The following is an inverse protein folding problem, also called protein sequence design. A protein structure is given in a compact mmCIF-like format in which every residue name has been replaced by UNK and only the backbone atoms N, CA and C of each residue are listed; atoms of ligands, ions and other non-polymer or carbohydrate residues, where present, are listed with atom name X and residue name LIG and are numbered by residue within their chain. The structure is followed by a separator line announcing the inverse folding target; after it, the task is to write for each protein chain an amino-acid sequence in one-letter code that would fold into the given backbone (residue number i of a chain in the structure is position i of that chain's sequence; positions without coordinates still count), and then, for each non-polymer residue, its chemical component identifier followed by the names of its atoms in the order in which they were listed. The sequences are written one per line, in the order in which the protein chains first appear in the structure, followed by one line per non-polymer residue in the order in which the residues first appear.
data_IF_216059331812
#
_entry.id   IF_216059331812
#
_cell.length_a   1.000
_cell.length_b   1.000
_cell.length_c   1.000
_cell.angle_alpha   90.00
_cell.angle_beta   90.00
_cell.angle_gamma   90.00
#
_symmetry.space_group_name_H-M   'P 1'
#
loop_
_entity.id
_entity.type
_entity.pdbx_description
1 polymer ?
#
# COMPACT_ATOMS: atom_id res chain seq x y z
N UNK A 1 -14.58 14.88 10.52
CA UNK A 1 -15.44 14.39 9.30
C UNK A 1 -15.40 13.51 8.82
N UNK A 2 -16.70 12.14 8.58
CA UNK A 2 -16.41 11.06 8.63
C UNK A 2 -16.74 10.83 6.96
N UNK A 3 -15.81 9.87 6.61
CA UNK A 3 -15.56 9.47 5.25
C UNK A 3 -16.66 8.62 4.93
N UNK A 4 -17.05 9.00 3.70
CA UNK A 4 -18.02 8.10 2.76
C UNK A 4 -17.66 6.96 2.48
N UNK A 5 -18.71 5.62 2.74
CA UNK A 5 -18.35 4.52 2.31
C UNK A 5 -19.87 3.80 1.64
N UNK A 6 -19.46 2.85 0.92
CA UNK A 6 -20.46 2.22 0.07
C UNK A 6 -20.22 0.46 0.40
N UNK A 7 -21.24 -0.10 0.13
CA UNK A 7 -21.76 -1.84 0.09
C UNK A 7 -21.14 -1.78 -1.74
N UNK A 8 -19.86 -2.66 -1.68
CA UNK A 8 -19.21 -3.00 -3.27
C UNK A 8 -20.22 -3.49 -4.17
N UNK A 9 -20.33 -3.80 -5.15
CA UNK A 9 -20.77 -4.06 -6.50
C UNK A 9 -20.50 -5.10 -6.51
N UNK A 10 -21.44 -6.27 -6.50
CA UNK A 10 -21.39 -8.04 -7.07
C UNK A 10 -19.89 -7.91 -8.68
N UNK A 11 -20.46 -6.87 -9.37
CA UNK A 11 -19.76 -7.41 -10.59
C UNK A 11 -18.51 -6.28 -10.33
N UNK A 12 -18.08 -5.33 -9.42
CA UNK A 12 -16.92 -4.55 -9.68
C UNK A 12 -17.51 -3.06 -10.43
N UNK A 13 -18.85 -3.12 -10.80
CA UNK A 13 -18.91 -1.63 -11.69
C UNK A 13 -18.98 -0.64 -10.51
N UNK A 14 -18.20 0.32 -11.30
CA UNK A 14 -18.49 2.14 -9.92
C UNK A 14 -19.64 2.69 -9.99
N UNK A 15 -21.04 3.05 -9.26
CA UNK A 15 -22.01 3.39 -9.70
C UNK A 15 -21.25 4.77 -10.25
N UNK A 16 -22.19 5.91 -10.50
CA UNK A 16 -22.22 7.25 -10.74
C UNK A 16 -21.81 8.17 -9.49
N UNK A 17 -22.97 7.66 -7.97
CA UNK A 17 -22.11 7.92 -7.08
C UNK A 17 -21.07 7.96 -6.54
N UNK A 18 -20.63 6.66 -6.59
CA UNK A 18 -18.96 6.77 -6.69
C UNK A 18 -18.01 6.82 -7.26
N UNK A 19 -18.22 7.11 -8.23
CA UNK A 19 -17.36 8.02 -9.26
C UNK A 19 -17.06 9.35 -8.65
N UNK A 20 -18.29 10.09 -8.52
CA UNK A 20 -18.47 11.00 -7.94
C UNK A 20 -17.79 11.21 -6.88
N UNK A 21 -18.12 10.24 -5.57
CA UNK A 21 -17.71 10.29 -4.40
C UNK A 21 -15.51 10.55 -4.43
N UNK A 22 -15.49 9.54 -5.19
CA UNK A 22 -13.88 9.51 -5.53
C UNK A 22 -13.71 10.84 -6.18
N UNK A 23 -13.59 10.94 -6.97
CA UNK A 23 -13.47 12.46 -7.90
C UNK A 23 -13.82 13.49 -7.11
N UNK A 24 -14.37 13.85 -5.82
CA UNK A 24 -14.46 14.62 -4.76
C UNK A 24 -13.79 14.16 -3.76
N UNK A 25 -13.28 13.23 -3.27
CA UNK A 25 -12.03 13.30 -2.01
C UNK A 25 -11.10 12.51 -2.55
N UNK A 26 -10.63 12.15 -3.84
CA UNK A 26 -9.54 11.25 -3.23
C UNK A 26 -9.36 9.84 -3.46
N UNK A 27 -10.31 9.39 -2.72
CA UNK A 27 -10.22 8.29 -1.88
C UNK A 27 -11.95 7.64 -1.82
N UNK A 28 -12.16 6.74 -1.82
CA UNK A 28 -13.46 5.24 -2.10
C UNK A 28 -13.35 4.49 -1.01
N UNK A 29 -14.28 3.98 -0.33
CA UNK A 29 -14.39 2.98 0.57
C UNK A 29 -15.62 2.05 0.11
N UNK A 30 -15.40 0.48 -0.23
CA UNK A 30 -16.55 -0.15 -0.84
C UNK A 30 -15.86 -0.85 0.24
N UNK A 31 -17.20 -1.40 1.07
CA UNK A 31 -17.54 -2.27 1.92
C UNK A 31 -18.16 -3.29 1.37
N UNK A 32 -17.69 -4.77 1.95
CA UNK A 32 -17.79 -6.27 1.61
C UNK A 32 -17.06 -6.63 0.38
N UNK A 33 -16.09 -5.98 -0.46
CA UNK A 33 -15.83 -6.08 -1.75
C UNK A 33 -14.55 -7.72 -2.18
N UNK A 34 -14.21 -7.90 -1.16
CA UNK A 34 -13.93 -9.32 -0.83
C UNK A 34 -14.40 -9.65 0.59
N UNK A 35 -14.65 -11.24 0.27
CA UNK A 35 -15.58 -12.10 1.15
C UNK A 35 -14.31 -12.28 2.40
N UNK A 36 -14.87 -12.39 3.36
CA UNK A 36 -14.42 -12.94 4.69
C UNK A 36 -13.44 -14.66 4.53
N UNK A 37 -13.53 -15.11 3.96
CA UNK A 37 -13.09 -16.03 3.48
C UNK A 37 -11.87 -16.22 2.48
N UNK A 38 -11.90 -14.94 0.88
CA UNK A 38 -10.77 -14.49 0.56
C UNK A 38 -9.49 -13.99 1.53
N UNK A 39 -10.14 -13.23 1.89
CA UNK A 39 -9.12 -12.40 3.06
C UNK A 39 -8.61 -13.41 4.07
N UNK A 40 -8.75 -14.48 4.86
CA UNK A 40 -8.28 -15.42 5.70
C UNK A 40 -7.11 -16.31 4.73
N UNK A 41 -8.17 -16.85 3.02
CA UNK A 41 -6.92 -17.59 2.41
C UNK A 41 -5.49 -16.74 2.17
N UNK A 42 -5.41 -15.21 2.17
CA UNK A 42 -4.11 -14.22 2.31
C UNK A 42 -3.44 -14.24 3.18
N UNK A 43 -3.96 -14.59 4.57
CA UNK A 43 -3.65 -14.27 5.47
C UNK A 43 -2.94 -15.54 6.08
N UNK A 44 -3.94 -16.94 6.04
CA UNK A 44 -3.40 -17.88 5.96
C UNK A 44 -1.86 -18.46 5.42
N UNK A 45 -2.15 -18.04 3.88
CA UNK A 45 -0.81 -18.13 2.46
C UNK A 45 0.39 -17.13 3.37
N UNK A 46 -0.11 -15.71 4.07
CA UNK A 46 1.07 -15.40 4.28
C UNK A 46 1.51 -15.89 5.68
N UNK A 47 1.33 -16.57 6.32
CA UNK A 47 1.73 -17.31 7.58
C UNK A 47 2.13 -18.65 6.75
N UNK A 48 2.03 -19.38 6.52
CA UNK A 48 3.00 -20.35 5.65
C UNK A 48 4.53 -19.68 4.84
N UNK A 49 4.07 -18.26 4.29
CA UNK A 49 5.52 -17.86 3.72
C UNK A 49 6.35 -17.22 4.89
N UNK A 50 5.64 -16.53 6.02
CA UNK A 50 6.65 -16.36 7.31
C UNK A 50 7.08 -17.65 8.04
N UNK A 51 6.69 -18.68 8.03
CA UNK A 51 6.92 -20.25 8.18
C UNK A 51 8.16 -20.15 7.84
N UNK A 52 8.53 -20.42 6.52
CA UNK A 52 9.05 -20.45 5.81
C UNK A 52 10.80 -19.58 5.33
N UNK A 53 10.44 -19.00 6.02
CA UNK A 53 11.55 -17.32 6.19
C UNK A 53 12.20 -17.75 6.92
N UNK A 54 13.25 -17.50 6.78
CA UNK A 54 14.34 -17.16 7.85
C UNK A 54 15.16 -16.23 8.26
N UNK A 55 14.71 -15.38 9.14
CA UNK A 55 14.74 -13.64 9.93
C UNK A 55 16.55 -13.71 9.71
N UNK A 56 16.91 -15.07 10.38
CA UNK A 56 18.89 -14.33 10.46
C UNK A 56 19.41 -14.43 9.00
N UNK A 57 18.58 -14.99 7.94
CA UNK A 57 19.32 -14.31 6.58
C UNK A 57 18.84 -12.83 6.09
N UNK A 58 18.17 -12.30 7.08
CA UNK A 58 18.21 -10.72 6.55
C UNK A 58 17.64 -10.21 7.35
N UNK A 59 18.52 -9.13 7.73
CA UNK A 59 18.46 -8.37 9.13
C UNK A 59 18.16 -6.46 8.59
N UNK A 60 17.20 -6.86 7.43
CA UNK A 60 16.58 -5.35 7.21
C UNK A 60 15.33 -4.86 7.85
N UNK A 61 15.72 -4.04 8.87
CA UNK A 61 14.46 -3.01 9.39
C UNK A 61 13.83 -1.87 8.16
N UNK A 62 12.34 -2.08 8.47
CA UNK A 62 11.68 -0.69 7.39
C UNK A 62 11.81 0.08 8.64
N UNK A 63 12.19 1.49 7.59
CA UNK A 63 12.24 2.57 8.32
C UNK A 63 11.60 3.71 7.58
N UNK A 64 10.42 4.19 7.80
CA UNK A 64 9.44 5.53 6.94
C UNK A 64 9.76 6.06 6.20
N UNK A 65 11.41 6.62 6.85
CA UNK A 65 12.38 7.54 6.38
C UNK A 65 13.11 7.25 4.89
N UNK A 66 12.93 8.23 4.23
CA UNK A 66 13.72 7.98 2.82
C UNK A 66 15.17 7.70 2.96
N UNK A 67 15.85 8.28 3.31
CA UNK A 67 17.14 7.81 3.89
C UNK A 67 17.83 6.78 4.38
N UNK A 68 17.13 5.69 5.31
CA UNK A 68 17.26 4.59 5.43
C UNK A 68 17.26 3.95 4.14
N UNK A 69 16.04 4.08 3.51
CA UNK A 69 16.44 3.14 2.30
C UNK A 69 16.79 3.32 1.30
N UNK A 70 17.50 4.54 0.58
CA UNK A 70 18.45 5.09 -0.03
C UNK A 70 19.93 4.18 0.20
N UNK A 71 20.11 3.60 1.31
CA UNK A 71 21.19 2.79 1.96
C UNK A 71 21.06 1.52 1.49
N UNK A 72 19.67 1.15 1.86
CA UNK A 72 19.57 -0.60 1.79
C UNK A 72 19.35 -1.24 0.35
N UNK A 73 20.15 -1.71 0.00
CA UNK A 73 20.16 -2.89 -0.80
C UNK A 73 18.81 -4.06 -1.18
N UNK A 74 18.35 -4.62 -0.31
CA UNK A 74 17.83 -5.20 0.25
C UNK A 74 15.98 -4.56 -0.32
N UNK A 75 16.05 -3.29 0.17
CA UNK A 75 14.98 -2.51 -0.38
C UNK A 75 14.98 -2.46 -1.56
N UNK A 76 15.78 -1.67 -2.58
CA UNK A 76 16.11 -1.32 -4.05
C UNK A 76 15.82 -2.18 -4.47
N UNK A 77 16.48 -3.80 -4.27
CA UNK A 77 16.03 -4.93 -5.36
C UNK A 77 14.86 -5.35 -4.71
N UNK A 78 13.95 -4.70 -4.12
CA UNK A 78 12.57 -5.83 -3.95
C UNK A 78 11.48 -5.45 -4.70
N UNK A 79 11.56 -4.47 -5.86
CA UNK A 79 10.91 -4.30 -6.76
C UNK A 79 10.14 -5.33 -7.57
N UNK A 80 10.72 -6.71 -7.71
CA UNK A 80 10.44 -7.92 -8.63
C UNK A 80 10.36 -9.14 -7.68
N UNK A 81 10.34 -9.14 -5.87
CA UNK A 81 10.63 -10.15 -5.37
C UNK A 81 9.62 -9.67 -4.19
N UNK A 82 9.38 -10.73 -3.48
CA UNK A 82 8.86 -11.09 -1.99
C UNK A 82 10.02 -10.75 -1.13
N UNK A 83 10.04 -9.74 -0.45
CA UNK A 83 10.88 -9.71 0.67
C UNK A 83 10.10 -8.91 2.04
N UNK A 84 11.08 -9.69 2.91
CA UNK A 84 10.35 -9.09 4.20
C UNK A 84 11.00 -8.06 5.16
N UNK A 85 10.16 -7.07 5.42
CA UNK A 85 10.59 -6.08 6.43
C UNK A 85 10.10 -5.60 7.41
N UNK A 86 10.79 -5.88 8.78
CA UNK A 86 10.55 -5.49 10.26
C UNK A 86 10.06 -4.68 10.95
N UNK A 87 9.35 -4.68 11.82
CA UNK A 87 9.38 -3.28 12.67
C UNK A 87 10.44 -2.70 13.28
N UNK A 88 10.82 -1.51 13.60
CA UNK A 88 12.00 -1.05 14.44
C UNK A 88 11.63 -1.37 15.28
N UNK A 89 10.64 -1.43 16.58
CA UNK A 89 10.44 -1.96 17.79
C UNK A 89 10.87 -3.50 17.88
N UNK A 90 11.30 -4.36 17.05
CA UNK A 90 11.46 -5.96 17.23
C UNK A 90 12.78 -6.21 17.42
N UNK A 91 13.32 -5.09 17.29
CA UNK A 91 15.01 -5.33 18.02
C UNK A 91 15.35 -4.48 18.96
N UNK A 92 16.51 -5.04 19.46
CA UNK A 92 16.91 -4.74 20.44
C UNK A 92 17.98 -3.26 20.42
N UNK A 93 18.95 -2.90 21.29
CA UNK A 93 19.84 -1.69 20.66
C UNK A 93 20.90 -2.87 20.18
N UNK A 94 21.32 -3.73 20.31
CA UNK A 94 22.56 -4.72 19.94
C UNK A 94 21.67 -5.36 18.39
N UNK A 95 20.81 -5.32 17.82
CA UNK A 95 20.19 -5.40 16.55
C UNK A 95 19.57 -7.12 16.67
N UNK A 96 19.12 -7.32 18.00
CA UNK A 96 18.82 -8.81 18.03
C UNK A 96 17.00 -8.80 17.85
N UNK A 97 16.57 -9.76 17.07
CA UNK A 97 14.91 -9.80 16.88
C UNK A 97 14.56 -10.48 18.27
N UNK A 98 13.80 -9.77 18.96
CA UNK A 98 13.26 -9.94 20.77
C UNK A 98 12.00 -9.73 20.40
N UNK A 99 11.41 -10.37 19.46
CA UNK A 99 9.80 -10.86 19.56
C UNK A 99 9.74 -12.41 18.25
N UNK A 100 8.89 -12.88 18.45
CA UNK A 100 8.65 -13.88 17.31
C UNK A 100 8.46 -13.36 16.09
N UNK A 101 8.66 -14.06 14.93
CA UNK A 101 8.66 -13.11 13.85
C UNK A 101 6.95 -12.87 13.07
N UNK A 102 6.14 -13.74 13.21
CA UNK A 102 5.16 -13.49 13.21
C UNK A 102 4.13 -12.25 13.80
N UNK A 103 4.98 -11.50 14.82
CA UNK A 103 4.64 -10.20 15.43
C UNK A 103 5.50 -9.36 15.34
N UNK A 104 6.67 -9.56 14.65
CA UNK A 104 7.91 -8.46 14.24
C UNK A 104 7.66 -8.05 12.80
N UNK A 105 6.92 -8.36 11.97
CA UNK A 105 6.93 -7.79 10.31
C UNK A 105 5.84 -6.70 10.49
N UNK A 106 6.76 -5.66 9.92
CA UNK A 106 6.24 -4.22 9.18
C UNK A 106 5.45 -4.54 7.86
N UNK A 107 6.23 -5.60 7.08
CA UNK A 107 5.41 -5.65 5.58
C UNK A 107 5.82 -6.29 5.01
N UNK A 108 5.44 -7.06 4.01
CA UNK A 108 5.98 -8.26 2.86
C UNK A 108 6.15 -7.96 1.79
N UNK A 109 6.79 -7.37 0.50
CA UNK A 109 6.58 -6.44 -0.43
C UNK A 109 7.78 -6.60 -1.51
N UNK A 110 7.66 -6.49 -2.57
CA UNK A 110 6.54 -5.65 -3.75
C UNK A 110 6.10 -6.32 -4.58
N UNK A 111 6.25 -7.45 -4.78
CA UNK A 111 5.92 -8.57 -5.96
C UNK A 111 5.05 -9.81 -5.83
N UNK A 112 4.00 -9.71 -4.50
CA UNK A 112 3.17 -10.91 -4.21
C UNK A 112 2.49 -11.24 -5.16
N UNK A 113 1.63 -10.38 -5.61
CA UNK A 113 0.98 -9.99 -6.95
C UNK A 113 1.40 -10.92 -8.32
N UNK A 114 2.23 -11.34 -8.21
CA UNK A 114 3.18 -11.65 -9.53
C UNK A 114 4.04 -13.38 -8.75
N UNK A 115 4.55 -13.13 -7.81
CA UNK A 115 5.20 -14.16 -7.60
C UNK A 115 4.34 -15.19 -6.33
N UNK A 116 3.38 -15.13 -6.35
CA UNK A 116 2.58 -15.91 -5.27
C UNK A 116 0.97 -16.02 -6.05
N UNK A 117 0.71 -17.58 -6.29
CA UNK A 117 -0.21 -17.85 -6.61
C UNK A 117 -1.56 -17.54 -6.04
N UNK A 118 -1.54 -17.73 -4.92
CA UNK A 118 -2.89 -16.97 -4.10
C UNK A 118 -3.03 -15.72 -3.72
N UNK A 119 -2.10 -14.50 -3.87
CA UNK A 119 -2.16 -13.54 -4.06
C UNK A 119 -2.20 -13.01 -5.43
N UNK A 120 -2.05 -13.84 -5.70
CA UNK A 120 -1.95 -13.84 -8.04
C UNK A 120 -3.46 -13.77 -8.41
N UNK A 121 -4.28 -15.02 -7.69
CA UNK A 121 -5.46 -14.93 -7.86
C UNK A 121 -6.72 -13.93 -6.90
N UNK A 122 -6.03 -13.68 -5.90
CA UNK A 122 -6.57 -12.45 -5.40
C UNK A 122 -6.91 -11.11 -6.17
N UNK A 123 -5.78 -10.88 -6.83
CA UNK A 123 -5.34 -9.87 -7.18
C UNK A 123 -5.79 -9.44 -8.30
N UNK A 124 -5.58 -10.87 -9.23
CA UNK A 124 -6.03 -10.43 -11.14
C UNK A 124 -7.39 -10.97 -11.20
N UNK A 125 -8.54 -10.37 -10.73
CA UNK A 125 -9.97 -11.07 -10.92
C UNK A 125 -10.59 -10.01 -11.91
N UNK A 126 -11.79 -10.34 -12.70
CA UNK A 126 -12.59 -9.41 -13.39
C UNK A 126 -13.19 -8.30 -12.48
N UNK A 127 -13.12 -8.05 -11.26
CA UNK A 127 -14.11 -7.39 -10.50
C UNK A 127 -12.91 -6.21 -10.32
N UNK A 128 -12.07 -6.61 -10.07
CA UNK A 128 -10.34 -5.65 -9.91
C UNK A 128 -10.32 -4.76 -11.09
N UNK A 129 -10.23 -5.30 -12.20
CA UNK A 129 -10.10 -4.79 -13.39
C UNK A 129 -10.84 -3.64 -14.11
N UNK A 130 -12.34 -4.31 -13.81
CA UNK A 130 -13.13 -3.05 -13.69
C UNK A 130 -13.45 -2.14 -13.16
N UNK A 131 -13.22 -2.37 -11.77
CA UNK A 131 -13.03 -1.54 -10.70
C UNK A 131 -12.01 -0.37 -11.17
N UNK A 132 -10.87 -0.93 -11.24
CA UNK A 132 -9.76 -0.10 -12.12
C UNK A 132 -9.98 0.52 -13.35
N UNK A 133 -10.72 0.13 -14.54
CA UNK A 133 -11.16 1.37 -15.10
C UNK A 133 -12.08 1.72 -15.27
N UNK A 134 -13.29 1.38 -14.60
CA UNK A 134 -13.85 2.83 -14.11
C UNK A 134 -13.69 3.82 -13.34
N UNK A 135 -12.16 3.42 -12.55
CA UNK A 135 -11.89 4.62 -12.46
C UNK A 135 -10.98 5.68 -13.10
N UNK A 136 -10.50 5.12 -14.37
CA UNK A 136 -9.79 5.96 -15.45
C UNK A 136 -8.77 4.98 -15.97
N UNK A 137 -8.64 3.98 -15.62
CA UNK A 137 -7.16 3.18 -15.91
C UNK A 137 -7.40 2.32 -17.23
N UNK A 138 -6.85 3.03 -17.96
CA UNK A 138 -7.51 2.42 -19.69
C UNK A 138 -6.88 0.95 -19.77
N UNK A 139 -5.77 0.62 -19.35
CA UNK A 139 -4.91 0.03 -19.05
C UNK A 139 -3.85 -0.03 -18.17
N UNK A 140 -4.51 -0.64 -16.99
CA UNK A 140 -4.44 -1.18 -15.65
C UNK A 140 -3.51 -2.32 -15.69
N UNK A 141 -2.38 -1.58 -14.79
CA UNK A 141 -0.77 -2.80 -14.53
C UNK A 141 -0.59 -2.46 -13.59
N UNK A 142 -0.50 -4.04 -12.78
CA UNK A 142 0.25 -3.98 -11.30
C UNK A 142 2.02 -3.34 -11.06
N UNK A 143 1.75 -2.57 -10.62
CA UNK A 143 3.20 -1.98 -10.41
C UNK A 143 3.71 -2.51 -8.83
N UNK A 144 2.98 -2.77 -7.87
CA UNK A 144 3.43 -3.13 -6.91
C UNK A 144 2.70 -3.93 -5.48
N UNK A 145 2.54 -4.49 -4.92
CA UNK A 145 2.06 -5.15 -3.76
C UNK A 145 2.57 -5.17 -2.56
N UNK A 146 1.89 -4.78 -1.53
CA UNK A 146 2.43 -4.96 0.32
C UNK A 146 1.36 -5.64 0.77
N UNK A 147 1.87 -6.56 1.17
CA UNK A 147 1.36 -7.23 2.43
C UNK A 147 1.76 -6.24 3.92
N UNK A 148 0.76 -6.16 4.67
CA UNK A 148 1.26 -4.72 5.85
C UNK A 148 0.39 -5.57 7.12
N UNK A 149 0.93 -5.51 8.00
CA UNK A 149 1.02 -6.29 9.71
C UNK A 149 0.51 -5.35 10.57
N UNK A 150 1.22 -4.42 10.55
CA UNK A 150 0.26 -3.30 11.91
C UNK A 150 0.48 -4.12 12.92
N UNK A 151 1.53 -5.08 14.01
CA UNK A 151 1.18 -5.89 15.08
C UNK A 151 0.83 -5.56 16.33
N UNK A 152 0.33 -5.92 16.99
CA UNK A 152 -0.09 -5.55 18.46
C UNK A 152 0.95 -4.64 18.88
N UNK A 153 0.90 -3.53 19.41
CA UNK A 153 1.59 -2.54 20.51
C UNK A 153 2.65 -2.13 19.41
N UNK A 154 3.29 -2.41 18.77
CA UNK A 154 4.36 -2.13 17.76
C UNK A 154 4.24 -1.80 16.25
N UNK A 155 3.32 -2.19 16.04
CA UNK A 155 2.79 -1.68 14.54
C UNK A 155 3.39 0.02 14.58
N UNK A 156 4.21 0.26 13.25
CA UNK A 156 4.57 1.30 13.35
C UNK A 156 4.14 2.52 12.75
N UNK A 157 4.50 3.74 12.87
CA UNK A 157 3.50 4.72 12.11
C UNK A 157 3.70 4.97 10.51
N UNK A 158 2.89 5.07 9.86
CA UNK A 158 3.07 5.57 8.42
C UNK A 158 2.71 6.96 8.11
N UNK A 159 3.79 7.84 8.09
CA UNK A 159 3.71 9.46 8.04
C UNK A 159 3.27 9.47 7.08
N UNK A 160 2.42 10.82 6.87
CA UNK A 160 1.70 11.58 5.64
C UNK A 160 2.06 11.36 4.37
N UNK A 161 1.69 10.80 3.60
CA UNK A 161 1.81 11.05 2.36
C UNK A 161 1.03 10.93 0.86
N UNK A 162 1.77 10.88 0.29
CA UNK A 162 1.27 10.59 -1.78
C UNK A 162 1.96 9.69 -2.06
N UNK A 163 1.14 8.09 -3.09
CA UNK A 163 1.38 7.16 -3.45
C UNK A 163 2.43 7.72 -4.68
N UNK A 164 2.01 8.47 -5.11
CA UNK A 164 2.64 9.24 -6.78
C UNK A 164 3.98 9.69 -6.57
N UNK A 165 4.74 9.78 -5.09
CA UNK A 165 5.74 10.16 -4.30
C UNK A 165 6.75 9.00 -4.74
N UNK A 166 6.25 8.00 -5.00
CA UNK A 166 6.96 6.68 -5.09
C UNK A 166 6.51 5.61 -6.20
N UNK A 167 5.87 6.03 -7.06
CA UNK A 167 4.92 5.49 -8.42
C UNK A 167 4.55 6.82 -9.41
N UNK A 168 5.63 7.06 -9.88
CA UNK A 168 5.63 7.92 -11.00
C UNK A 168 5.02 8.13 -12.49
N UNK A 169 4.16 8.52 -12.55
CA UNK A 169 3.85 8.26 -14.44
C UNK A 169 3.35 9.72 -14.68
N UNK A 170 3.89 9.74 -16.11
CA UNK A 170 3.31 11.12 -16.97
C UNK A 170 2.28 10.78 -18.12
N UNK A 171 0.87 11.04 -17.83
CA UNK A 171 0.36 11.92 -16.43
C UNK A 171 0.36 10.77 -15.41
N UNK A 172 0.14 11.60 -14.01
CA UNK A 172 0.34 10.57 -13.04
C UNK A 172 -1.44 9.85 -12.66
N UNK A 173 -1.12 8.42 -12.68
CA UNK A 173 -2.12 7.33 -12.83
C UNK A 173 -1.98 6.52 -11.64
N UNK A 174 -1.20 6.49 -10.57
CA UNK A 174 -1.15 5.64 -9.63
C UNK A 174 -2.29 6.00 -8.54
N UNK A 175 -2.83 4.46 -8.64
CA UNK A 175 -4.11 4.16 -8.10
C UNK A 175 -3.68 3.22 -7.32
N UNK A 176 -4.01 3.14 -5.22
CA UNK A 176 -4.19 2.52 -4.55
C UNK A 176 -5.34 1.51 -3.95
N UNK A 177 -5.11 0.09 -4.32
CA UNK A 177 -6.12 -0.33 -3.78
C UNK A 177 -5.83 -1.14 -2.52
N UNK A 178 -6.29 -0.98 -1.23
CA UNK A 178 -6.23 -0.95 0.11
C UNK A 178 -6.89 -2.14 0.56
N UNK A 179 -6.90 -3.22 0.99
CA UNK A 179 -7.78 -4.38 1.05
C UNK A 179 -7.61 -4.47 2.67
N UNK A 180 -8.53 -4.18 3.63
CA UNK A 180 -8.79 -4.78 5.18
C UNK A 180 -9.10 -6.16 4.99
N UNK A 181 -8.07 -6.92 5.43
CA UNK A 181 -7.74 -7.96 5.78
C UNK A 181 -8.25 -8.68 7.04
N UNK A 182 -8.51 -7.48 8.26
CA UNK A 182 -8.55 -7.38 8.97
C UNK A 182 -9.28 -6.06 9.59
N UNK A 183 -10.36 -6.38 10.61
CA UNK A 183 -11.07 -5.12 11.01
C UNK A 183 -9.96 -3.68 11.20
N UNK A 184 -10.23 -2.55 10.83
CA UNK A 184 -9.18 -1.25 10.91
C UNK A 184 -10.50 -0.32 11.21
N UNK A 185 -10.08 0.10 12.41
CA UNK A 185 -10.37 1.33 12.97
C UNK A 185 -9.73 2.31 13.64
N UNK A 186 -9.98 3.18 14.04
CA UNK A 186 -9.23 4.74 14.58
C UNK A 186 -8.08 3.89 16.43
N UNK A 187 -8.44 2.52 16.32
CA UNK A 187 -7.47 2.27 17.64
C UNK A 187 -6.44 1.24 17.16
N UNK A 188 -6.56 0.64 16.06
CA UNK A 188 -5.07 -0.40 15.12
C UNK A 188 -4.71 -0.11 14.47
N UNK A 189 -4.32 1.44 14.00
CA UNK A 189 -3.72 1.85 13.25
C UNK A 189 -4.54 1.96 11.78
N UNK A 190 -5.98 1.94 11.92
CA UNK A 190 -6.67 2.11 10.87
C UNK A 190 -5.86 3.14 9.36
N UNK A 191 -6.24 3.52 8.87
CA UNK A 191 -5.81 5.07 7.65
C UNK A 191 -6.76 5.97 8.02
N UNK A 192 -6.55 7.28 7.78
CA UNK A 192 -6.77 8.80 7.69
C UNK A 192 -6.43 9.15 6.10
N UNK A 193 -7.22 9.60 5.16
CA UNK A 193 -7.22 10.13 4.50
C UNK A 193 -7.38 12.04 4.14
N UNK A 194 -7.14 12.57 3.54
CA UNK A 194 -7.45 13.89 3.25
C UNK A 194 -8.79 14.25 2.57
N UNK A 195 -9.88 14.77 2.32
CA UNK A 195 -10.67 14.88 1.27
C UNK A 195 -10.62 15.62 0.41
N UNK A 196 -10.63 15.60 -0.85
CA UNK A 196 -10.05 16.63 -1.90
C UNK A 196 -8.42 17.11 -1.70
N UNK A 197 -7.47 16.23 -1.16
CA UNK A 197 -6.63 16.96 -1.05
C UNK A 197 -5.47 15.93 -2.54
N UNK A 198 -5.97 15.54 -2.81
CA UNK A 198 -5.49 14.77 -4.40
C UNK A 198 -5.58 16.08 -5.56
N UNK A 199 -6.57 17.07 -5.34
CA UNK A 199 -6.48 18.41 -6.25
C UNK A 199 -5.06 19.35 -5.86
N UNK A 200 -4.90 18.59 -4.59
CA UNK A 200 -3.63 19.29 -4.04
C UNK A 200 -2.12 18.90 -5.73
N UNK A 201 -1.28 19.78 -4.95
CA UNK A 201 0.34 19.02 -5.70
C UNK A 201 0.38 17.93 -5.36
N UNK A 202 1.65 17.58 -6.56
CA UNK A 202 2.54 16.38 -5.57
C UNK A 202 3.67 16.88 -5.13
N UNK A 203 4.00 16.82 -3.85
CA UNK A 203 4.48 17.72 -2.95
C UNK A 203 5.95 16.86 -2.92
N UNK A 204 6.38 15.71 -3.42
CA UNK A 204 7.36 15.12 -3.32
C UNK A 204 8.03 14.21 -4.02
N UNK A 205 9.38 13.81 -4.91
CA UNK A 205 9.39 12.10 -5.63
C UNK A 205 10.47 11.03 -4.90
N UNK A 206 10.31 10.21 -5.24
CA UNK A 206 11.27 9.56 -5.12
C UNK A 206 11.80 8.68 -5.97
N UNK A 207 13.10 8.84 -5.87
CA UNK A 207 13.38 8.05 -7.42
C UNK A 207 15.01 7.99 -7.41
N UNK A 208 15.91 7.30 -8.45
CA UNK A 208 16.63 7.30 -8.45
C UNK A 208 17.77 8.49 -9.19
N UNK A 209 18.75 9.58 -8.40
CA UNK A 209 19.65 10.16 -9.32
C UNK A 209 20.85 9.81 -9.61
N UNK A 210 21.37 9.26 -10.31
CA UNK A 210 22.36 8.16 -10.25
C UNK A 210 22.48 7.21 -9.99
N UNK A 211 23.54 6.75 -9.46
CA UNK A 211 23.38 5.65 -8.51
C UNK A 211 22.76 5.48 -7.18
N UNK A 212 22.24 6.75 -6.62
CA UNK A 212 21.51 6.78 -5.02
C UNK A 212 20.30 7.28 -4.91
N UNK A 213 19.28 7.05 -4.36
CA UNK A 213 17.73 7.18 -4.19
C UNK A 213 17.93 8.82 -3.36
N UNK A 214 16.87 9.10 -3.92
CA UNK A 214 16.70 11.01 -3.47
C UNK A 214 15.31 11.30 -3.28
N UNK A 215 14.74 11.36 -2.02
CA UNK A 215 13.66 12.35 -2.10
C UNK A 215 13.74 13.84 -2.61
N UNK A 216 13.58 14.13 -3.61
CA UNK A 216 13.34 15.36 -4.09
C UNK A 216 11.93 16.03 -3.94
N UNK A 217 12.15 17.36 -3.57
CA UNK A 217 10.96 18.19 -2.78
C UNK A 217 10.66 19.12 -4.17
N UNK A 218 9.01 19.11 -4.21
CA UNK A 218 8.76 19.11 -5.79
C UNK A 218 8.10 20.32 -5.31
N UNK A 219 7.17 20.70 -4.03
CA UNK A 219 6.19 21.87 -3.66
C UNK A 219 6.06 21.71 -2.25
N UNK A 220 6.36 22.85 -2.26
CA UNK A 220 5.97 23.27 -0.13
C UNK A 220 4.81 23.38 0.52
N UNK A 221 3.75 23.50 -0.22
CA UNK A 221 2.58 23.20 0.22
C UNK A 221 2.65 22.19 1.56
N UNK A 222 2.73 22.60 2.74
CA UNK A 222 2.84 21.44 3.91
C UNK A 222 1.55 20.58 3.37
N UNK A 223 1.62 19.50 4.30
CA UNK A 223 0.19 18.53 4.39
C UNK A 223 -0.44 18.90 5.23
N UNK A 224 -1.72 18.97 5.31
CA UNK A 224 -3.28 19.55 5.65
C UNK A 224 -2.96 19.18 7.16
N UNK A 225 -3.06 20.44 8.28
CA UNK A 225 -3.79 19.50 9.68
C UNK A 225 -4.62 18.54 10.04
N UNK A 226 -4.22 18.17 11.38
CA UNK A 226 -4.67 16.85 11.82
C UNK A 226 -6.56 16.48 11.42
N UNK A 227 -6.98 17.76 11.65
CA UNK A 227 -8.56 17.98 11.90
C UNK A 227 -9.26 17.53 10.68
N UNK A 228 -7.88 17.69 9.56
CA UNK A 228 -8.56 17.72 8.38
C UNK A 228 -8.60 15.83 7.54
N UNK A 229 -8.03 15.20 8.28
CA UNK A 229 -7.90 13.91 8.17
C UNK A 229 -9.04 13.10 8.80
N UNK A 230 -10.06 12.40 7.70
CA UNK A 230 -10.83 11.90 7.82
C UNK A 230 -10.53 10.50 7.93
N UNK A 231 -10.84 9.55 9.07
CA UNK A 231 -10.86 8.17 9.58
C UNK A 231 -11.15 6.95 8.06
N UNK A 232 -10.61 6.05 7.88
CA UNK A 232 -10.89 5.17 7.16
C UNK A 232 -11.51 4.22 7.23
N UNK A 233 -12.80 3.91 8.03
CA UNK A 233 -12.82 2.33 8.53
C UNK A 233 -13.10 2.36 8.10
N UNK A 234 -12.67 0.61 8.24
CA UNK A 234 -12.34 -0.88 7.15
C UNK A 234 -12.75 -1.96 7.80
N UNK A 235 -13.80 -2.55 8.04
CA UNK A 235 -14.38 -4.05 8.36
C UNK A 235 -13.50 -4.85 7.03
N UNK A 236 -13.04 -5.93 8.08
CA UNK A 236 -12.54 -7.06 7.06
C UNK A 236 -13.30 -7.05 5.79
N UNK A 237 -12.99 -7.56 4.64
CA UNK A 237 -13.55 -7.26 3.13
C UNK A 237 -13.66 -5.81 2.29
N UNK A 238 -13.29 -5.16 4.01
CA UNK A 238 -13.52 -3.76 2.77
C UNK A 238 -12.21 -3.27 1.76
N UNK A 239 -12.14 -2.42 0.81
CA UNK A 239 -11.59 -2.21 -0.45
C UNK A 239 -11.87 -0.53 -0.20
N UNK A 240 -10.69 -0.40 0.33
CA UNK A 240 -10.24 1.14 0.00
C UNK A 240 -9.44 1.64 -1.07
N UNK A 241 -9.80 2.65 -2.10
CA UNK A 241 -9.30 2.99 -3.21
C UNK A 241 -8.74 4.21 -2.86
N UNK A 242 -7.09 4.48 -2.78
CA UNK A 242 -6.31 6.03 -3.02
C UNK A 242 -6.38 6.57 -4.36
N UNK A 243 -6.54 7.97 -4.96
CA UNK A 243 -5.74 8.44 -5.44
C UNK A 243 -4.41 8.93 -5.53
N UNK A 244 -3.20 8.63 -6.43
CA UNK A 244 -1.96 8.60 -5.84
C UNK A 244 -1.94 9.87 -5.30
N UNK A 245 -1.95 10.87 -5.42
CA UNK A 245 -1.84 12.06 -4.71
C UNK A 245 -2.75 12.35 -3.54
N UNK A 246 -3.43 11.75 -3.09
CA UNK A 246 -4.36 11.75 -1.79
C UNK A 246 -3.39 12.32 -0.80
N UNK A 247 -3.60 12.74 0.17
CA UNK A 247 -2.47 12.61 1.42
C UNK A 247 -3.01 11.26 2.20
N UNK A 248 -2.06 10.63 2.50
CA UNK A 248 -2.96 9.70 3.56
C UNK A 248 -1.85 9.43 4.69
N UNK A 249 -2.27 8.40 5.60
CA UNK A 249 -1.20 8.11 6.85
C UNK A 249 -2.20 6.73 7.46
N UNK A 250 -1.64 6.50 8.52
CA UNK A 250 -1.79 5.64 9.30
C UNK A 250 -1.26 5.90 10.79
N UNK A 251 -2.09 5.76 11.76
CA UNK A 251 -1.41 5.88 13.16
C UNK A 251 -0.40 4.17 13.53
N UNK A 252 0.06 4.51 14.56
CA UNK A 252 0.92 3.58 15.13
C UNK A 252 -0.34 2.59 16.18
N UNK A 253 0.23 1.32 15.58
CA UNK A 253 -1.29 0.67 16.38
C UNK A 253 -0.52 0.06 17.86
N UNK A 254 -1.18 0.38 18.68
CA UNK A 254 -0.50 0.41 20.51
C UNK A 254 -2.09 -0.25 20.76
N UNK A 255 -2.51 -0.79 20.18
CA UNK A 255 -3.87 -1.97 20.52
C UNK A 255 -3.09 -3.14 20.88
N UNK A 256 -3.99 -4.18 21.86
CA UNK A 256 -4.09 -5.68 21.28
C UNK A 256 -3.66 -6.25 20.17
N UNK A 257 -5.19 -5.34 19.54
CA UNK A 257 -5.56 -6.33 17.86
C UNK A 257 -4.02 -6.31 17.15
N UNK A 258 -4.00 -7.10 16.06
CA UNK A 258 -3.69 -6.84 14.68
C UNK A 258 -4.58 -6.06 13.90
N UNK A 259 -3.70 -5.77 12.37
CA UNK A 259 -4.15 -4.82 11.77
C UNK A 259 -3.97 -5.10 9.97
N UNK A 260 -4.16 -6.38 9.95
CA UNK A 260 -3.55 -6.88 8.60
C UNK A 260 -3.97 -6.81 7.43
N UNK A 261 -3.48 -6.02 6.55
CA UNK A 261 -4.13 -5.34 4.93
C UNK A 261 -3.24 -5.78 3.62
N UNK A 262 -4.07 -5.99 2.76
CA UNK A 262 -3.08 -6.11 1.29
C UNK A 262 -3.06 -4.78 0.41
N UNK A 263 -1.91 -4.56 0.44
CA UNK A 263 -2.27 -2.90 -0.66
C UNK A 263 -1.11 -3.56 -2.14
N UNK A 264 -2.08 -2.90 -3.04
CA UNK A 264 -2.01 -3.50 -4.29
C UNK A 264 -1.90 -1.63 -4.79
N UNK A 265 -0.92 -1.16 -5.72
CA UNK A 265 -0.57 -0.26 -6.44
C UNK A 265 -0.94 -0.43 -7.87
N UNK A 266 -1.78 0.24 -8.61
CA UNK A 266 -1.99 0.40 -10.47
C UNK A 266 -1.54 1.73 -10.64
N UNK A 267 -1.05 1.30 -12.06
CA UNK A 267 -0.92 2.34 -13.39
C UNK A 267 -1.12 2.07 -14.32
N UNK A 268 -1.78 3.06 -15.02
CA UNK A 268 -1.99 3.23 -16.67
C UNK A 268 -0.72 2.65 -17.29
N UNK A 269 -1.12 1.41 -18.38
CA UNK A 269 -0.31 1.10 -19.66
C UNK A 269 0.09 1.90 -19.95
N UNK A 270 -0.37 3.32 -20.80
CA UNK A 270 -0.74 4.13 -21.64
C UNK A 270 -0.24 5.39 -20.95
N UNK A 271 0.34 5.44 -19.79
CA UNK A 271 0.99 6.46 -19.16
C UNK A 271 2.35 5.83 -19.40
N UNK A 272 3.22 7.41 -18.86
CA UNK A 272 5.04 6.63 -19.16
C UNK A 272 5.49 6.55 -17.80
N UNK A 273 5.45 5.63 -17.50
CA UNK A 273 6.31 4.72 -16.10
C UNK A 273 8.03 5.36 -16.05
N UNK A 274 8.21 6.70 -15.10
CA UNK A 274 9.22 7.40 -15.33
C UNK A 274 10.74 6.04 -15.14
N UNK A 275 11.58 5.87 -15.90
CA UNK A 275 12.74 5.33 -15.89
C UNK A 275 13.80 5.51 -14.08
N UNK A 276 13.86 6.75 -13.86
CA UNK A 276 14.14 6.89 -12.35
C UNK A 276 13.46 6.67 -11.30
N UNK A 277 12.11 6.20 -11.65
CA UNK A 277 11.30 5.25 -10.22
C UNK A 277 12.22 4.41 -9.77
N UNK A 278 12.35 4.48 -8.19
CA UNK A 278 12.68 3.87 -7.31
C UNK A 278 12.73 2.02 -7.66
N UNK A 279 11.37 1.93 -7.93
CA UNK A 279 10.95 0.42 -8.17
C UNK A 279 11.74 -0.01 -9.36
N UNK A 280 12.06 -0.36 -9.31
CA UNK A 280 12.85 -1.22 -10.72
C UNK A 280 12.08 -2.59 -11.19
N UNK A 281 12.09 -3.20 -12.33
CA UNK A 281 11.80 -4.62 -12.55
C UNK A 281 12.72 -5.02 -13.45
N UNK A 282 13.30 -6.49 -13.15
CA UNK A 282 13.72 -7.03 -14.22
C UNK A 282 13.36 -7.00 -15.61
N UNK A 283 14.05 -7.03 -16.88
CA UNK A 283 13.41 -6.93 -18.35
C UNK A 283 12.14 -7.76 -18.70
N UNK A 284 12.53 -9.55 -17.94
CA UNK A 284 12.09 -10.48 -18.09
C UNK A 284 10.63 -10.70 -17.15
N UNK A 285 10.62 -9.70 -16.02
CA UNK A 285 9.23 -9.76 -15.12
C UNK A 285 8.90 -8.21 -15.14
N UNK A 286 8.25 -7.71 -16.75
CA UNK A 286 7.75 -6.61 -16.45
C UNK A 286 6.27 -6.82 -15.52
N UNK A 287 5.72 -5.54 -15.69
CA UNK A 287 4.50 -5.16 -15.17
C UNK A 287 3.66 -5.65 -15.35
N UNK A 288 2.66 -6.46 -15.44
CA UNK A 288 1.28 -7.08 -15.78
C UNK A 288 0.14 -6.31 -15.75
N UNK A 289 -0.92 -6.31 -16.40
CA UNK A 289 -2.29 -6.28 -16.23
C UNK A 289 -3.16 -7.71 -15.36
N UNK A 290 -4.39 -7.49 -15.73
CA UNK A 290 -5.72 -8.58 -15.09
C UNK A 290 -5.34 -9.98 -16.78
#
# INVERSE_FOLDING_TARGET
MQARSFEATEDGHLTQEMKEAYAQDGFLILRGYKTAGECDALRERMTALIDAFDPEDIASVFETGAQSHARDSYFRESGDKVRFFFEQEAFDADGKLVRDKHEALNKVGHALHDEDPVFEAFTRDEKMERTARDLGLASPLLAQSMYIFKPPHIGGEVNCHQDSTFLHTEPLTCTGFWFALEDADETNGGLYGVPGGHLGPLRSRFHYDGDGLVMEKLDDTPFEDEDRHAPLIAPKGTLVILHGKVPHKSAPNRSPRSRHAYAVHMVDGEAVWSADNWLMRAPDKPMRGF
#
